data_IF_824688861599
#
_entry.id   IF_824688861599
#
_cell.length_a   1.000
_cell.length_b   1.000
_cell.length_c   1.000
_cell.angle_alpha   90.00
_cell.angle_beta   90.00
_cell.angle_gamma   90.00
#
_symmetry.space_group_name_H-M   'P 1'
#
loop_
_entity.id
_entity.type
_entity.pdbx_description
1 polymer ?
#
# COMPACT_ATOMS: atom_id res chain seq x y z
N UNK A 1 -21.46 -28.31 23.72
CA UNK A 1 -21.03 -26.73 23.69
C UNK A 1 -20.15 -26.22 24.49
N UNK A 2 -18.97 -26.21 24.84
CA UNK A 2 -18.18 -26.26 25.94
C UNK A 2 -17.98 -24.15 25.37
N UNK A 3 -18.79 -23.52 26.38
CA UNK A 3 -18.65 -22.46 26.79
C UNK A 3 -17.07 -22.15 26.76
N UNK A 4 -16.38 -21.37 25.60
CA UNK A 4 -14.91 -20.71 26.09
C UNK A 4 -15.19 -19.56 27.04
N UNK A 5 -14.84 -19.46 28.17
CA UNK A 5 -14.53 -18.47 29.00
C UNK A 5 -14.39 -17.22 28.76
N UNK A 6 -14.59 -16.25 28.84
CA UNK A 6 -13.81 -14.93 27.90
C UNK A 6 -11.95 -14.92 28.43
N UNK A 7 -11.34 -14.84 27.57
CA UNK A 7 -9.88 -14.65 28.45
C UNK A 7 -9.30 -13.56 28.34
N UNK A 8 -8.66 -12.72 29.05
CA UNK A 8 -8.12 -11.34 29.39
C UNK A 8 -7.39 -11.98 28.20
N UNK A 9 -6.69 -10.87 27.59
CA UNK A 9 -5.64 -10.65 26.36
C UNK A 9 -5.15 -9.40 26.45
N UNK A 10 -3.30 -9.10 26.12
CA UNK A 10 -2.70 -8.14 25.97
C UNK A 10 -2.35 -8.28 24.08
N UNK A 11 -2.85 -6.58 23.71
CA UNK A 11 -2.56 -6.21 22.64
C UNK A 11 -1.26 -5.10 22.34
N UNK A 12 -0.09 -5.42 21.38
CA UNK A 12 0.43 -3.56 21.11
C UNK A 12 -0.61 -3.54 19.66
N UNK A 13 -1.02 -2.20 20.23
CA UNK A 13 -1.85 -1.48 19.06
C UNK A 13 -0.90 -0.38 18.29
N UNK A 14 0.44 -0.04 18.72
CA UNK A 14 1.50 0.22 17.94
C UNK A 14 2.17 -0.46 16.67
N UNK A 15 2.66 0.17 15.86
CA UNK A 15 3.32 -0.78 15.08
C UNK A 15 4.81 -0.86 15.25
N UNK A 16 5.09 -2.28 15.06
CA UNK A 16 6.63 -2.54 15.96
C UNK A 16 7.71 -2.03 15.43
N UNK A 17 7.66 -0.75 14.90
CA UNK A 17 8.95 0.22 14.64
C UNK A 17 9.17 0.90 15.79
N UNK A 18 10.65 1.37 15.58
CA UNK A 18 10.52 3.18 16.55
C UNK A 18 9.72 3.70 16.80
N UNK A 19 9.10 3.84 17.98
CA UNK A 19 8.21 5.08 17.88
C UNK A 19 8.48 5.89 19.02
N UNK A 20 7.73 7.22 19.11
CA UNK A 20 8.09 8.01 20.55
C UNK A 20 7.26 7.22 21.66
N UNK A 21 6.05 6.80 21.43
CA UNK A 21 5.06 5.91 22.46
C UNK A 21 5.15 4.93 21.88
N UNK A 22 4.46 3.83 22.49
CA UNK A 22 3.64 2.57 22.14
C UNK A 22 2.78 2.34 23.16
N UNK A 23 1.60 2.04 22.74
CA UNK A 23 0.07 1.92 23.22
C UNK A 23 0.31 0.19 23.23
N UNK A 24 -0.06 -0.37 24.23
CA UNK A 24 -0.58 -1.72 24.53
C UNK A 24 -2.18 -1.32 25.49
N UNK A 25 -2.93 -2.67 24.91
CA UNK A 25 -4.17 -2.94 25.11
C UNK A 25 -4.53 -3.86 25.56
N UNK A 26 -4.91 -4.00 27.20
CA UNK A 26 -5.32 -5.34 27.92
C UNK A 26 -7.06 -5.20 27.84
N UNK A 27 -7.45 -6.20 27.54
CA UNK A 27 -8.77 -6.26 27.05
C UNK A 27 -9.31 -8.06 27.68
N UNK A 28 -10.43 -7.60 28.59
CA UNK A 28 -11.22 -9.10 29.17
C UNK A 28 -11.24 -9.02 30.59
N UNK A 29 -11.95 -10.01 31.05
CA UNK A 29 -12.94 -9.90 32.72
C UNK A 29 -12.13 -9.99 33.93
N UNK A 30 -10.40 -9.86 33.52
CA UNK A 30 -9.48 -9.56 34.54
C UNK A 30 -8.33 -9.05 34.32
N UNK A 31 -8.77 -7.76 33.48
CA UNK A 31 -7.59 -6.63 32.79
C UNK A 31 -7.61 -6.05 33.57
N UNK A 32 -8.52 -5.47 35.13
CA UNK A 32 -7.76 -4.48 36.01
C UNK A 32 -7.71 -5.12 37.25
N UNK A 33 -7.75 -6.32 37.34
CA UNK A 33 -6.67 -6.84 38.01
C UNK A 33 -5.15 -7.34 37.75
N UNK A 34 -5.02 -7.96 36.62
CA UNK A 34 -4.29 -8.10 35.96
C UNK A 34 -2.84 -6.70 36.18
N UNK A 35 -3.49 -5.79 35.50
CA UNK A 35 -2.61 -4.65 35.28
C UNK A 35 -2.75 -3.71 36.75
N UNK A 36 -3.46 -3.93 37.45
CA UNK A 36 -3.25 -3.49 39.37
C UNK A 36 -2.04 -4.23 39.66
N UNK A 37 -1.61 -5.67 39.59
CA UNK A 37 -0.28 -6.45 39.85
C UNK A 37 0.56 -5.62 39.13
N UNK A 38 0.76 -5.37 37.73
CA UNK A 38 1.78 -5.02 37.12
C UNK A 38 2.25 -3.28 37.32
N UNK A 39 1.04 -2.49 37.71
CA UNK A 39 1.48 -1.17 37.95
C UNK A 39 1.21 -0.51 39.03
N UNK A 40 2.28 0.77 39.61
CA UNK A 40 2.07 1.36 40.61
C UNK A 40 1.98 2.51 40.07
N UNK A 41 0.76 3.76 41.05
CA UNK A 41 0.57 4.95 40.72
C UNK A 41 1.20 5.55 41.54
N UNK A 42 1.79 6.75 40.92
CA UNK A 42 3.30 7.42 41.60
C UNK A 42 2.56 8.54 42.95
N UNK A 43 1.19 8.61 42.76
CA UNK A 43 0.02 9.35 43.94
C UNK A 43 -1.06 8.48 44.16
N UNK A 44 -1.43 8.41 44.96
CA UNK A 44 -3.05 8.06 45.40
C UNK A 44 -2.94 6.90 45.33
N UNK A 45 -4.38 6.74 45.46
CA UNK A 45 -4.74 4.53 44.99
C UNK A 45 -4.48 4.20 43.91
N UNK A 46 -4.35 2.84 44.10
CA UNK A 46 -4.23 2.16 42.32
C UNK A 46 -5.51 1.47 42.46
N UNK A 47 -6.96 2.93 42.38
CA UNK A 47 -7.98 2.10 41.66
C UNK A 47 -8.23 3.03 40.20
N UNK A 48 -8.48 2.14 39.32
CA UNK A 48 -8.52 2.43 37.89
C UNK A 48 -9.63 2.68 37.46
N UNK A 49 -10.15 4.08 37.93
CA UNK A 49 -11.52 4.59 37.45
C UNK A 49 -11.77 4.62 35.77
N UNK A 50 -12.63 4.81 35.81
CA UNK A 50 -13.20 4.50 33.98
C UNK A 50 -12.89 6.24 33.37
N UNK A 51 -12.14 5.92 32.02
CA UNK A 51 -11.36 7.33 31.92
C UNK A 51 -10.80 8.17 31.98
N UNK A 52 -10.14 7.85 33.51
CA UNK A 52 -9.13 8.49 34.24
C UNK A 52 -8.04 8.56 33.58
N UNK A 53 -7.20 8.97 33.34
CA UNK A 53 -5.87 8.61 33.06
C UNK A 53 -4.39 8.90 34.42
N UNK A 54 -3.97 7.61 34.46
CA UNK A 54 -2.67 8.04 35.80
C UNK A 54 -1.80 7.51 35.51
N UNK A 55 -0.69 8.36 35.94
CA UNK A 55 0.51 7.86 36.04
C UNK A 55 1.28 7.19 37.05
N UNK A 56 2.68 6.19 36.19
CA UNK A 56 3.06 5.45 37.44
C UNK A 56 4.13 4.57 36.72
N UNK A 57 4.37 3.56 37.50
CA UNK A 57 5.43 2.71 36.84
C UNK A 57 5.21 1.14 36.76
N UNK A 58 5.77 0.31 35.81
CA UNK A 58 5.25 -0.70 35.98
C UNK A 58 5.97 -1.51 37.35
N UNK A 59 5.91 -2.71 37.68
CA UNK A 59 6.80 -3.76 38.60
C UNK A 59 6.57 -4.85 38.26
N UNK A 60 8.02 -5.17 38.41
CA UNK A 60 8.23 -5.95 37.34
C UNK A 60 8.20 -7.54 38.85
N UNK A 61 8.39 -8.73 38.74
CA UNK A 61 7.99 -9.72 39.58
C UNK A 61 8.91 -9.97 41.24
N UNK A 62 10.27 -9.31 41.11
CA UNK A 62 10.68 -8.76 42.42
C UNK A 62 9.75 -7.81 42.68
N UNK A 63 8.97 -6.71 42.66
CA UNK A 63 7.93 -6.01 43.25
C UNK A 63 9.15 -4.59 42.75
N UNK A 64 9.92 -4.45 42.29
CA UNK A 64 11.03 -3.43 41.93
C UNK A 64 10.57 -2.43 40.68
N UNK A 65 10.08 -0.90 40.82
CA UNK A 65 9.81 -0.37 39.67
C UNK A 65 10.74 0.17 38.74
N UNK A 66 9.78 -0.32 37.51
CA UNK A 66 10.52 -0.04 36.06
C UNK A 66 9.82 0.82 35.30
N UNK A 67 9.28 0.99 34.24
CA UNK A 67 9.24 1.86 33.12
C UNK A 67 7.70 2.73 33.47
N UNK A 68 8.45 4.33 33.39
CA UNK A 68 7.39 4.76 33.46
C UNK A 68 6.16 5.17 32.28
N UNK A 69 4.71 4.48 32.86
CA UNK A 69 4.17 4.38 31.71
C UNK A 69 2.50 5.09 32.19
N UNK A 70 1.52 5.07 31.45
CA UNK A 70 0.41 6.03 31.82
C UNK A 70 -0.53 5.19 31.71
N UNK A 71 -1.68 4.75 32.43
CA UNK A 71 -2.61 3.72 32.11
C UNK A 71 -4.01 4.52 32.07
N UNK A 72 -4.90 3.75 31.50
CA UNK A 72 -6.37 4.90 31.12
C UNK A 72 -7.23 3.71 31.16
N UNK A 73 -7.92 3.44 31.76
CA UNK A 73 -9.26 2.13 31.96
C UNK A 73 -10.50 2.88 31.02
N UNK A 74 -10.43 2.61 29.88
CA UNK A 74 -11.38 3.26 28.56
C UNK A 74 -12.77 2.37 28.62
N UNK A 75 -12.81 1.15 28.93
CA UNK A 75 -14.42 0.34 29.36
C UNK A 75 -13.93 -0.22 30.71
N UNK A 76 -15.29 -0.84 30.55
CA UNK A 76 -15.63 -1.86 32.23
C UNK A 76 -14.23 -2.39 32.11
N UNK A 77 -13.66 -3.37 31.09
CA UNK A 77 -12.79 -4.62 30.99
C UNK A 77 -11.68 -4.29 30.20
N UNK A 78 -11.50 -2.85 29.69
CA UNK A 78 -10.28 -2.51 28.79
C UNK A 78 -9.65 -1.45 29.60
N UNK A 79 -8.05 -1.82 29.18
CA UNK A 79 -6.96 -0.60 29.70
C UNK A 79 -6.39 -0.41 28.74
N UNK A 80 -5.68 0.99 28.32
CA UNK A 80 -4.70 1.18 27.15
C UNK A 80 -3.72 1.21 28.38
N UNK A 81 -2.48 1.22 27.89
CA UNK A 81 -0.90 1.22 28.76
C UNK A 81 -0.22 2.04 28.03
N UNK A 82 0.17 3.28 28.15
CA UNK A 82 1.63 3.78 27.18
C UNK A 82 2.20 3.83 27.70
N UNK A 83 3.39 3.27 26.82
CA UNK A 83 4.78 3.78 27.15
C UNK A 83 5.89 3.82 26.53
N UNK A 84 7.13 4.27 26.47
CA UNK A 84 8.10 4.55 25.76
C UNK A 84 8.32 3.61 24.65
N UNK A 85 8.34 4.28 22.81
CA UNK A 85 8.02 3.45 22.26
C UNK A 85 9.19 2.19 21.90
N UNK A 86 10.42 2.37 22.25
CA UNK A 86 11.31 1.32 22.55
C UNK A 86 10.56 -0.30 22.43
N UNK A 87 11.14 -1.19 21.50
CA UNK A 87 10.66 -2.24 21.64
C UNK A 87 10.61 -3.04 22.58
N UNK A 88 12.17 -2.76 23.36
CA UNK A 88 12.64 -3.55 24.84
C UNK A 88 11.48 -3.18 26.18
N UNK A 89 10.89 -1.74 25.76
CA UNK A 89 10.15 -1.44 26.80
C UNK A 89 8.71 -2.41 26.96
N UNK A 90 8.28 -1.54 25.90
CA UNK A 90 6.92 -2.94 25.34
C UNK A 90 6.87 -4.06 25.97
N UNK A 91 7.92 -4.96 24.84
CA UNK A 91 7.92 -6.42 25.42
C UNK A 91 8.01 -6.85 26.50
N UNK A 92 8.75 -6.33 27.78
CA UNK A 92 8.69 -6.35 28.75
C UNK A 92 7.86 -5.55 29.47
N UNK A 93 6.39 -4.95 29.61
CA UNK A 93 5.70 -4.75 30.02
C UNK A 93 4.80 -5.98 29.66
N UNK A 94 4.68 -6.48 28.22
CA UNK A 94 3.61 -7.37 28.06
C UNK A 94 4.08 -9.00 28.23
N UNK A 95 5.26 -9.24 28.36
CA UNK A 95 6.04 -10.53 29.35
C UNK A 95 5.23 -10.34 30.66
N UNK A 96 5.21 -9.46 31.47
CA UNK A 96 4.42 -8.84 32.92
C UNK A 96 3.42 -9.41 32.66
N UNK A 97 2.34 -8.63 31.96
CA UNK A 97 0.85 -9.06 32.14
C UNK A 97 0.53 -10.43 31.38
N UNK A 98 1.29 -11.12 30.54
CA UNK A 98 1.08 -12.74 30.48
C UNK A 98 1.44 -13.31 31.85
N UNK A 99 2.79 -13.10 32.63
CA UNK A 99 2.71 -14.01 33.50
C UNK A 99 1.48 -14.02 34.53
N UNK A 100 0.79 -12.55 34.59
CA UNK A 100 -0.44 -12.31 35.61
C UNK A 100 -1.44 -13.27 34.64
N UNK A 101 -1.48 -13.33 33.83
CA UNK A 101 -2.45 -14.78 33.24
C UNK A 101 -2.77 -13.88 31.86
N UNK A 102 -2.33 -12.89 31.04
CA UNK A 102 -2.93 -12.21 30.02
C UNK A 102 -2.35 -13.56 28.89
N UNK A 103 -3.31 -12.86 27.60
CA UNK A 103 -2.67 -13.84 26.44
C UNK A 103 -2.53 -12.88 25.52
N UNK A 104 -0.90 -12.96 24.75
CA UNK A 104 -0.53 -12.11 24.07
C UNK A 104 -1.62 -12.71 22.65
N UNK A 105 -1.75 -11.50 22.06
CA UNK A 105 -2.41 -11.54 20.44
C UNK A 105 -1.95 -10.39 19.63
N UNK A 106 -2.37 -10.39 18.70
CA UNK A 106 -1.93 -9.98 17.11
C UNK A 106 -2.71 -8.30 17.62
N UNK A 107 -2.74 -7.07 17.07
CA UNK A 107 -3.44 -6.18 17.18
C UNK A 107 -5.23 -6.31 15.97
N UNK A 108 -4.68 -7.27 15.20
CA UNK A 108 -5.79 -7.42 14.33
C UNK A 108 -6.75 -8.20 14.91
N UNK A 109 -6.15 -9.08 16.13
CA UNK A 109 -7.49 -10.08 16.39
C UNK A 109 -7.69 -9.46 17.82
N UNK A 110 -6.81 -8.42 18.65
CA UNK A 110 -8.56 -7.73 19.02
C UNK A 110 -8.75 -6.68 18.58
N UNK A 111 -8.24 -6.33 17.71
CA UNK A 111 -9.30 -4.86 16.79
C UNK A 111 -10.18 -6.04 16.33
N UNK A 112 -10.70 -7.13 15.66
CA UNK A 112 -11.54 -7.96 15.15
C UNK A 112 -12.77 -8.38 16.44
N UNK A 113 -12.19 -7.97 17.20
CA UNK A 113 -13.75 -8.80 18.37
C UNK A 113 -14.57 -7.56 18.52
N UNK A 114 -14.40 -6.03 17.88
CA UNK A 114 -15.10 -4.80 18.07
C UNK A 114 -15.98 -4.57 17.21
N UNK A 115 -16.41 -5.79 16.19
CA UNK A 115 -17.04 -5.15 15.10
C UNK A 115 -17.71 -6.72 14.44
N UNK A 116 -18.86 -6.54 14.12
CA UNK A 116 -19.85 -7.23 14.10
C UNK A 116 -19.49 -7.67 12.28
N UNK A 117 -18.90 -6.64 11.65
CA UNK A 117 -18.56 -6.50 10.12
C UNK A 117 -17.58 -6.38 9.69
N UNK A 118 -17.15 -7.86 9.23
CA UNK A 118 -16.22 -8.33 8.61
C UNK A 118 -15.47 -7.65 7.51
N UNK A 119 -15.97 -6.93 6.86
CA UNK A 119 -15.50 -6.06 5.95
C UNK A 119 -14.71 -4.79 6.51
N UNK A 120 -15.60 -4.27 7.70
CA UNK A 120 -14.88 -3.13 8.46
C UNK A 120 -13.74 -3.89 9.33
N UNK A 121 -13.32 -4.71 9.56
CA UNK A 121 -12.51 -5.44 10.95
C UNK A 121 -11.20 -5.58 9.17
N UNK A 122 -11.32 -6.43 8.35
CA UNK A 122 -10.50 -5.93 6.83
C UNK A 122 -9.86 -4.68 6.65
N UNK A 123 -10.74 -4.11 6.63
CA UNK A 123 -10.06 -2.49 6.18
C UNK A 123 -9.36 -1.56 7.68
N UNK A 124 -9.93 -2.21 8.92
CA UNK A 124 -8.66 -1.58 9.79
C UNK A 124 -7.23 -2.34 9.53
N UNK A 125 -7.69 -3.47 9.83
CA UNK A 125 -6.21 -4.36 9.58
C UNK A 125 -5.56 -3.85 8.72
N UNK A 126 -6.38 -3.54 7.33
CA UNK A 126 -5.19 -2.90 5.92
C UNK A 126 -4.37 -1.32 6.20
N UNK A 127 -5.49 -0.91 6.84
CA UNK A 127 -5.16 0.66 7.21
C UNK A 127 -3.45 0.73 8.00
N UNK A 128 -3.15 -0.58 8.48
CA UNK A 128 -2.31 -0.34 9.48
C UNK A 128 -0.74 -0.58 8.41
N UNK A 129 -1.00 -0.95 7.35
CA UNK A 129 -0.36 -1.22 5.92
C UNK A 129 -0.10 -0.17 5.18
N UNK A 130 -1.43 1.19 5.25
CA UNK A 130 -1.88 2.15 4.24
C UNK A 130 -0.50 2.61 4.18
N UNK A 131 0.17 3.04 3.05
CA UNK A 131 1.29 3.53 2.86
C UNK A 131 1.02 5.40 2.46
N UNK A 132 -0.40 5.64 1.92
CA UNK A 132 -0.53 6.77 1.84
C UNK A 132 -1.61 7.70 2.13
N UNK A 133 -2.06 8.92 1.92
CA UNK A 133 -3.07 9.53 2.50
C UNK A 133 -4.77 8.62 1.45
N UNK A 134 -4.23 8.65 0.52
CA UNK A 134 -5.48 8.09 -0.15
C UNK A 134 -6.37 6.99 0.07
N UNK A 135 -4.50 5.99 -0.11
CA UNK A 135 -5.37 4.66 0.43
C UNK A 135 -5.82 4.58 1.87
N UNK A 136 -5.39 5.43 3.08
CA UNK A 136 -5.78 5.39 4.30
C UNK A 136 -7.33 6.23 4.31
N UNK A 137 -7.61 6.83 3.41
CA UNK A 137 -8.97 7.64 3.55
C UNK A 137 -10.13 7.18 3.01
N UNK A 138 -9.54 6.15 1.53
CA UNK A 138 -10.64 4.86 1.28
C UNK A 138 -10.89 3.34 2.03
N UNK A 139 -9.83 3.02 2.43
CA UNK A 139 -9.76 2.42 3.61
C UNK A 139 -10.69 2.74 5.01
N UNK A 140 -10.80 3.78 5.32
CA UNK A 140 -12.03 4.70 6.32
C UNK A 140 -13.00 4.16 6.04
N UNK A 141 -13.27 4.80 4.70
CA UNK A 141 -14.63 4.81 4.25
C UNK A 141 -15.20 3.59 4.09
N UNK A 142 -14.13 2.15 3.67
CA UNK A 142 -14.59 0.90 3.91
C UNK A 142 -15.31 0.36 5.20
N UNK A 143 -14.57 1.17 6.57
CA UNK A 143 -14.40 0.74 7.51
C UNK A 143 -15.37 1.64 8.34
N UNK A 144 -15.84 2.68 7.96
CA UNK A 144 -17.38 3.05 8.34
C UNK A 144 -18.46 1.97 7.71
N UNK A 145 -18.31 0.94 6.47
CA UNK A 145 -19.72 0.71 5.53
C UNK A 145 -19.98 0.30 4.51
N UNK A 146 -19.01 1.44 3.90
CA UNK A 146 -19.27 1.85 2.59
C UNK A 146 -19.23 0.54 1.71
N UNK A 147 -19.00 -0.62 2.12
CA UNK A 147 -18.77 -1.48 0.91
C UNK A 147 -19.95 -2.99 1.06
N UNK A 148 -19.86 -2.43 3.03
CA UNK A 148 -20.75 -3.80 3.33
C UNK A 148 -22.36 -3.21 3.15
N UNK A 149 -22.72 -2.06 2.93
CA UNK A 149 -24.45 -1.28 2.80
C UNK A 149 -24.26 -1.32 1.57
N UNK A 150 -23.17 -1.24 0.54
CA UNK A 150 -23.48 -1.63 -1.26
C UNK A 150 -23.69 -2.42 -1.58
N UNK A 151 -22.96 -3.84 -0.75
CA UNK A 151 -23.42 -5.38 -0.94
C UNK A 151 -24.98 -5.28 0.12
N UNK A 152 -24.98 -5.65 0.84
CA UNK A 152 -26.44 -5.21 1.05
C UNK A 152 -27.35 -5.10 0.18
N UNK A 153 -27.35 -3.56 -0.50
CA UNK A 153 -28.17 -3.25 -1.43
C UNK A 153 -28.60 -3.82 -2.29
N UNK A 154 -26.85 -4.49 -3.27
CA UNK A 154 -26.99 -5.43 -3.78
C UNK A 154 -27.76 -7.23 -3.36
N UNK A 155 -27.43 -7.03 -2.74
CA UNK A 155 -28.36 -8.42 -2.14
C UNK A 155 -29.44 -8.68 -2.43
N UNK A 156 -30.57 -7.22 -1.62
CA UNK A 156 -31.95 -7.06 -1.81
C UNK A 156 -32.15 -6.96 -3.46
N UNK A 157 -31.65 -6.32 -4.29
CA UNK A 157 -32.03 -6.46 -5.79
C UNK A 157 -32.31 -7.52 -6.32
N UNK A 158 -30.95 -8.37 -5.71
CA UNK A 158 -31.16 -9.56 -6.09
C UNK A 158 -32.32 -10.16 -6.27
N UNK A 159 -32.68 -9.86 -4.53
CA UNK A 159 -33.83 -11.11 -4.43
C UNK A 159 -35.07 -10.38 -4.26
N UNK A 160 -35.11 -9.23 -4.76
CA UNK A 160 -35.97 -8.21 -5.83
C UNK A 160 -36.21 -8.66 -6.92
N UNK A 161 -35.46 -9.54 -7.18
CA UNK A 161 -35.28 -9.51 -8.84
C UNK A 161 -34.61 -8.70 -9.88
N UNK A 162 -34.06 -7.41 -9.26
CA UNK A 162 -33.74 -6.48 -10.27
C UNK A 162 -32.53 -6.31 -10.98
N UNK A 163 -32.49 -7.47 -11.94
CA UNK A 163 -31.24 -8.16 -12.29
C UNK A 163 -30.31 -7.20 -12.82
N UNK A 164 -31.08 -6.01 -13.69
CA UNK A 164 -30.70 -5.08 -14.61
C UNK A 164 -29.63 -4.49 -13.85
N UNK A 165 -30.03 -3.57 -12.90
CA UNK A 165 -29.58 -2.83 -11.26
C UNK A 165 -28.51 -3.45 -10.49
N UNK A 166 -28.63 -4.47 -10.20
CA UNK A 166 -27.41 -5.72 -9.94
C UNK A 166 -26.35 -5.23 -10.72
N UNK A 167 -26.65 -5.84 -11.96
CA UNK A 167 -25.52 -6.46 -12.48
C UNK A 167 -24.74 -4.96 -12.99
N UNK A 168 -25.56 -4.06 -13.27
CA UNK A 168 -24.81 -2.50 -13.33
C UNK A 168 -23.82 -2.37 -12.40
N UNK A 169 -24.15 -2.37 -10.64
CA UNK A 169 -23.91 -1.85 -9.68
C UNK A 169 -22.67 -3.19 -9.43
N UNK A 170 -22.57 -4.36 -9.86
CA UNK A 170 -21.82 -5.18 -9.39
C UNK A 170 -21.05 -5.38 -10.31
N UNK A 171 -20.28 -4.40 -11.52
CA UNK A 171 -19.56 -4.00 -12.96
C UNK A 171 -19.03 -3.44 -12.00
N UNK A 172 -19.54 -1.81 -11.36
CA UNK A 172 -18.78 -0.90 -10.97
C UNK A 172 -17.71 -1.57 -9.99
N UNK A 173 -18.30 -2.24 -8.80
CA UNK A 173 -17.55 -2.89 -8.12
C UNK A 173 -16.39 -3.79 -8.61
N UNK A 174 -17.19 -4.28 -9.68
CA UNK A 174 -15.78 -5.08 -10.23
C UNK A 174 -14.13 -3.63 -10.95
N UNK A 175 -14.59 -3.41 -11.60
CA UNK A 175 -14.14 -2.32 -11.71
C UNK A 175 -13.64 -1.36 -10.74
N UNK A 176 -13.76 -1.25 -9.67
CA UNK A 176 -12.92 -0.50 -8.50
C UNK A 176 -12.31 -1.68 -7.90
N UNK A 177 -12.42 -2.87 -8.07
CA UNK A 177 -11.61 -3.47 -7.34
C UNK A 177 -9.84 -3.68 -7.90
N UNK A 178 -9.51 -3.01 -9.24
CA UNK A 178 -8.57 -2.67 -9.81
C UNK A 178 -7.53 -1.96 -9.15
N UNK A 179 -8.40 -0.78 -8.29
CA UNK A 179 -7.92 0.30 -7.83
C UNK A 179 -8.32 -0.31 -5.90
N UNK A 180 -8.52 -1.41 -5.70
CA UNK A 180 -9.04 -1.82 -4.44
C UNK A 180 -7.58 -2.65 -3.82
N UNK A 181 -7.22 -3.55 -4.93
CA UNK A 181 -5.95 -4.14 -4.54
C UNK A 181 -4.42 -3.81 -4.22
N UNK A 182 -5.03 -2.32 -4.66
CA UNK A 182 -3.85 -1.62 -4.81
C UNK A 182 -3.27 -0.76 -3.77
N UNK A 183 -4.52 -0.74 -2.59
CA UNK A 183 -4.71 0.24 -1.82
C UNK A 183 -3.52 -0.11 -0.26
N UNK A 184 -2.99 -1.19 -0.35
CA UNK A 184 -1.65 -1.62 0.30
C UNK A 184 -0.60 -2.31 -0.51
N UNK A 185 -0.89 -2.73 -1.59
CA UNK A 185 0.03 -3.39 -2.13
C UNK A 185 0.11 -2.39 -3.49
N UNK A 186 1.53 -1.70 -3.41
CA UNK A 186 1.68 -0.58 -4.73
C UNK A 186 1.48 -1.36 -5.64
N UNK A 187 1.03 -0.12 -7.39
CA UNK A 187 1.09 -0.64 -8.24
C UNK A 187 2.66 -0.50 -9.14
N UNK A 188 3.10 -1.68 -9.69
CA UNK A 188 4.13 -2.08 -10.01
C UNK A 188 4.48 -0.62 -11.44
N UNK A 189 5.54 -0.36 -11.23
CA UNK A 189 5.79 0.67 -12.22
C UNK A 189 7.20 0.42 -12.67
N UNK A 190 7.43 -0.08 -13.79
CA UNK A 190 8.70 -0.66 -14.53
C UNK A 190 9.49 0.63 -15.39
N UNK A 191 10.49 1.06 -15.59
CA UNK A 191 11.19 1.46 -16.67
C UNK A 191 11.79 0.80 -17.60
N UNK A 192 12.08 0.68 -18.67
CA UNK A 192 12.51 -0.04 -19.43
C UNK A 192 13.14 0.58 -20.86
N UNK A 193 14.08 0.20 -21.59
CA UNK A 193 14.66 1.43 -22.56
C UNK A 193 16.15 0.87 -22.86
N UNK A 194 16.76 1.10 -24.33
CA UNK A 194 18.08 1.12 -24.20
C UNK A 194 18.93 1.34 -22.74
N UNK A 195 20.44 1.24 -22.88
CA UNK A 195 21.50 1.85 -22.07
C UNK A 195 21.54 3.74 -22.20
N UNK A 196 21.74 4.13 -21.63
CA UNK A 196 21.85 5.62 -21.49
C UNK A 196 20.82 6.18 -22.09
N UNK A 197 19.47 5.49 -22.22
CA UNK A 197 18.50 6.42 -22.84
C UNK A 197 18.12 7.25 -21.55
N UNK A 198 18.20 7.17 -20.27
CA UNK A 198 18.03 8.24 -18.88
C UNK A 198 16.85 7.95 -18.01
N UNK A 199 17.18 6.15 -18.11
CA UNK A 199 15.69 5.52 -17.33
C UNK A 199 16.66 6.21 -15.38
N UNK A 200 17.71 6.00 -15.01
CA UNK A 200 17.81 6.67 -13.84
C UNK A 200 17.88 7.86 -13.25
N UNK A 201 18.02 8.80 -14.31
CA UNK A 201 17.58 10.24 -14.46
C UNK A 201 16.08 9.90 -14.13
N UNK A 202 15.15 9.61 -14.71
CA UNK A 202 13.70 9.93 -14.50
C UNK A 202 13.32 9.25 -13.43
N UNK A 203 14.28 8.03 -13.05
CA UNK A 203 13.51 7.62 -12.10
C UNK A 203 13.47 8.47 -10.46
N UNK A 204 15.17 8.83 -10.69
CA UNK A 204 15.54 9.95 -9.46
C UNK A 204 14.56 11.08 -9.62
N UNK A 205 13.98 11.73 -11.02
CA UNK A 205 12.89 12.92 -10.98
C UNK A 205 11.46 12.45 -10.42
N UNK A 206 11.25 11.38 -10.82
CA UNK A 206 9.69 10.54 -10.32
C UNK A 206 10.15 10.76 -8.71
N UNK A 207 11.16 10.17 -8.04
CA UNK A 207 11.17 9.96 -6.65
C UNK A 207 11.50 10.96 -5.89
N UNK A 208 12.07 11.83 -6.70
CA UNK A 208 12.27 13.81 -6.14
C UNK A 208 10.69 14.59 -5.78
N UNK A 209 9.76 14.26 -6.76
CA UNK A 209 8.89 14.90 -6.87
C UNK A 209 7.85 14.11 -5.57
N UNK A 210 7.54 12.79 -5.20
CA UNK A 210 7.17 12.23 -4.83
C UNK A 210 7.47 12.55 -2.90
N UNK A 211 9.25 12.57 -2.55
CA UNK A 211 9.66 12.96 -1.70
C UNK A 211 8.89 14.56 -0.87
N UNK A 212 8.95 15.22 -1.91
CA UNK A 212 8.53 16.59 -1.92
C UNK A 212 6.85 16.39 -0.99
N UNK A 213 6.20 15.42 -0.84
CA UNK A 213 4.61 15.25 -0.54
C UNK A 213 4.71 14.34 0.36
N UNK A 214 5.35 13.41 0.71
CA UNK A 214 5.43 12.27 1.58
C UNK A 214 6.19 12.16 2.85
N UNK A 215 6.17 12.16 3.85
CA UNK A 215 7.27 12.23 5.45
C UNK A 215 8.09 10.94 4.79
N UNK A 216 9.05 10.88 5.23
CA UNK A 216 9.91 9.12 5.08
C UNK A 216 9.61 8.66 5.74
N UNK A 217 9.06 7.57 5.68
CA UNK A 217 9.26 6.14 6.66
C UNK A 217 10.33 5.30 6.65
N UNK A 218 11.47 5.87 7.28
CA UNK A 218 12.94 4.98 6.94
C UNK A 218 12.19 3.82 7.51
N UNK A 219 12.39 2.14 6.57
CA UNK A 219 12.72 1.00 6.66
C UNK A 219 11.90 0.02 6.28
N UNK A 220 12.65 -0.61 4.94
CA UNK A 220 11.96 -1.88 4.53
C UNK A 220 13.15 -2.57 3.79
N UNK A 221 14.31 -2.96 3.26
CA UNK A 221 14.59 -4.19 2.53
C UNK A 221 15.15 -3.46 1.65
N UNK A 222 16.18 -3.34 1.62
CA UNK A 222 16.69 -2.89 0.23
C UNK A 222 17.17 -3.99 -1.01
N UNK A 223 16.01 -4.33 -1.60
CA UNK A 223 16.04 -4.99 -3.07
C UNK A 223 16.58 -3.67 -3.84
N UNK A 224 17.65 -3.48 -4.42
CA UNK A 224 18.36 -2.88 -5.00
C UNK A 224 18.25 -2.56 -6.50
N UNK A 225 16.81 -2.51 -6.83
CA UNK A 225 16.31 -2.43 -8.17
C UNK A 225 14.63 -2.09 -7.74
N UNK A 226 14.15 -1.70 -6.42
CA UNK A 226 12.85 -1.14 -6.91
C UNK A 226 12.57 -0.12 -5.80
N UNK A 227 12.06 1.05 -5.84
CA UNK A 227 12.09 1.95 -4.68
C UNK A 227 10.47 2.44 -4.36
N UNK A 228 9.98 2.54 -3.71
CA UNK A 228 8.36 2.60 -3.24
C UNK A 228 8.13 4.26 -2.85
N UNK A 229 7.09 4.45 -3.65
CA UNK A 229 7.06 5.76 -3.64
C UNK A 229 5.30 6.60 -3.87
N UNK A 230 5.08 7.40 -3.85
CA UNK A 230 3.65 7.88 -4.28
C UNK A 230 3.60 8.57 -5.42
N UNK A 231 2.76 8.59 -6.53
CA UNK A 231 2.19 9.50 -7.43
C UNK A 231 0.68 9.63 -7.33
N UNK A 232 0.83 11.07 -7.29
CA UNK A 232 -0.72 11.69 -6.74
C UNK A 232 -0.91 11.06 -5.61
N UNK A 233 -0.67 10.94 -4.55
CA UNK A 233 -1.23 9.96 -3.44
C UNK A 233 -1.04 8.85 -3.64
N UNK A 234 -1.38 8.21 -4.58
CA UNK A 234 -1.02 6.64 -4.94
C UNK A 234 0.02 5.88 -4.28
N UNK A 235 0.01 4.85 -3.96
CA UNK A 235 1.25 3.84 -3.69
C UNK A 235 1.70 3.03 -5.07
N UNK A 236 2.99 3.80 -5.16
CA UNK A 236 3.59 2.99 -6.34
C UNK A 236 5.09 2.51 -5.94
N UNK A 237 5.42 1.57 -6.53
CA UNK A 237 7.27 0.65 -6.46
C UNK A 237 7.58 0.73 -8.02
N UNK A 238 8.27 1.86 -8.17
CA UNK A 238 8.61 1.66 -9.36
C UNK A 238 10.32 0.91 -9.22
N UNK A 239 10.03 0.50 -10.29
CA UNK A 239 11.71 -1.01 -10.54
C UNK A 239 12.18 -0.01 -11.78
N UNK A 240 13.35 -0.04 -11.94
CA UNK A 240 14.21 0.30 -12.51
C UNK A 240 14.71 -1.15 -13.89
N UNK A 241 14.42 -1.15 -14.86
CA UNK A 241 14.98 -2.32 -15.59
C UNK A 241 16.18 -2.38 -16.03
N UNK A 242 17.08 -1.50 -15.53
CA UNK A 242 18.49 -1.62 -16.20
C UNK A 242 19.04 -1.69 -14.51
N UNK A 243 18.60 -1.77 -13.68
CA UNK A 243 19.13 -2.29 -12.16
C UNK A 243 20.11 -3.24 -12.37
N UNK A 244 20.32 -3.86 -12.80
CA UNK A 244 20.89 -5.31 -13.19
C UNK A 244 22.25 -4.61 -13.24
N UNK A 245 22.80 -3.71 -13.26
CA UNK A 245 23.81 -3.26 -13.68
C UNK A 245 25.04 -3.03 -13.00
N UNK A 246 26.33 -3.74 -13.20
CA UNK A 246 27.47 -3.59 -12.99
C UNK A 246 27.93 -3.72 -11.57
N UNK A 247 28.19 -5.02 -10.96
CA UNK A 247 29.11 -5.54 -10.06
C UNK A 247 29.94 -5.94 -11.20
N UNK A 248 30.58 -5.18 -11.62
CA UNK A 248 32.31 -5.57 -12.49
C UNK A 248 32.76 -6.78 -13.19
N UNK A 249 31.57 -7.01 -14.06
CA UNK A 249 31.42 -8.47 -15.17
C UNK A 249 31.07 -8.02 -16.27
N UNK A 250 32.25 -7.84 -17.10
CA UNK A 250 32.18 -7.38 -18.79
C UNK A 250 31.45 -9.04 -19.58
N UNK A 251 30.76 -8.59 -20.15
CA UNK A 251 30.63 -10.21 -21.08
C UNK A 251 29.15 -10.37 -21.69
N UNK A 252 28.81 -10.82 -23.17
CA UNK A 252 27.64 -11.07 -23.15
C UNK A 252 26.69 -12.02 -22.49
N UNK A 253 26.88 -13.10 -22.21
CA UNK A 253 26.52 -13.43 -21.35
C UNK A 253 25.38 -12.46 -19.77
N UNK A 254 26.07 -11.92 -19.63
CA UNK A 254 25.50 -11.39 -18.55
C UNK A 254 24.25 -10.10 -18.82
N UNK A 255 24.71 -9.38 -20.04
CA UNK A 255 23.71 -8.35 -21.07
C UNK A 255 22.11 -9.56 -20.77
N UNK A 256 22.41 -10.60 -21.54
CA UNK A 256 21.34 -11.48 -21.87
C UNK A 256 20.57 -11.46 -20.41
N UNK A 257 21.11 -12.20 -19.37
CA UNK A 257 20.40 -12.30 -17.92
C UNK A 257 19.65 -11.02 -17.58
N UNK A 258 20.19 -10.04 -17.77
CA UNK A 258 20.20 -8.66 -17.51
C UNK A 258 18.67 -8.82 -18.08
N UNK A 259 18.43 -8.63 -19.17
CA UNK A 259 17.42 -8.50 -20.41
C UNK A 259 16.34 -9.68 -19.77
N UNK A 260 16.34 -10.72 -19.85
CA UNK A 260 15.55 -11.87 -19.42
C UNK A 260 14.75 -11.81 -18.30
N UNK A 261 15.77 -10.92 -16.64
CA UNK A 261 15.27 -10.79 -15.50
C UNK A 261 14.20 -9.15 -15.84
N UNK A 262 15.00 -8.44 -16.53
CA UNK A 262 13.69 -7.28 -17.13
C UNK A 262 12.43 -7.71 -17.34
N UNK A 263 12.73 -8.60 -18.54
CA UNK A 263 11.31 -8.69 -19.21
C UNK A 263 10.09 -9.99 -18.31
N UNK A 264 10.71 -10.51 -17.52
CA UNK A 264 10.05 -11.09 -15.94
C UNK A 264 9.62 -10.07 -15.51
N UNK A 265 10.09 -9.08 -15.05
CA UNK A 265 9.56 -7.69 -14.29
C UNK A 265 8.49 -7.12 -15.14
N UNK A 266 9.33 -7.05 -16.37
CA UNK A 266 7.77 -6.13 -17.33
C UNK A 266 6.66 -7.11 -17.60
N UNK A 267 6.60 -8.00 -17.00
CA UNK A 267 5.42 -9.25 -17.31
C UNK A 267 4.55 -9.41 -15.93
N UNK A 268 5.24 -8.38 -14.60
CA UNK A 268 4.85 -8.78 -13.33
C UNK A 268 4.07 -7.33 -13.47
N UNK A 269 4.36 -6.48 -14.47
CA UNK A 269 4.01 -4.88 -14.35
C UNK A 269 2.78 -4.53 -14.47
N UNK A 270 1.96 -3.69 -13.40
CA UNK A 270 1.17 -2.60 -14.06
C UNK A 270 1.56 -2.06 -15.33
N UNK A 271 2.52 -0.86 -15.34
CA UNK A 271 2.54 -0.10 -16.13
C UNK A 271 4.13 -0.16 -16.62
N UNK A 272 4.39 -0.10 -18.24
CA UNK A 272 5.66 -0.16 -18.45
C UNK A 272 6.18 1.44 -18.84
N UNK A 273 6.68 2.03 -18.50
CA UNK A 273 7.10 3.33 -19.43
C UNK A 273 8.43 2.85 -20.35
N UNK A 274 7.95 3.14 -21.10
CA UNK A 274 9.06 2.72 -22.20
C UNK A 274 9.82 3.98 -22.89
N UNK A 275 11.04 3.82 -22.84
CA UNK A 275 11.98 5.04 -22.69
C UNK A 275 12.60 4.93 -23.99
N UNK A 276 12.50 5.98 -25.04
CA UNK A 276 12.85 6.45 -26.33
C UNK A 276 13.37 7.41 -25.97
N UNK A 277 15.15 7.71 -26.78
CA UNK A 277 15.98 8.88 -26.43
C UNK A 277 15.32 9.23 -27.56
N UNK A 278 15.05 10.95 -27.36
CA UNK A 278 14.94 11.59 -28.84
C UNK A 278 16.15 11.88 -29.86
N UNK A 279 17.19 12.09 -29.27
CA UNK A 279 17.92 12.19 -30.19
C UNK A 279 18.90 10.41 -30.76
N UNK A 280 18.55 9.24 -30.36
CA UNK A 280 19.23 8.08 -30.77
C UNK A 280 18.03 7.60 -31.38
N UNK A 281 16.61 7.89 -31.44
CA UNK A 281 15.31 6.96 -31.22
C UNK A 281 15.51 5.65 -31.71
N UNK A 282 14.91 4.87 -32.08
CA UNK A 282 14.11 3.64 -32.12
C UNK A 282 15.31 2.52 -32.07
N UNK A 283 14.85 1.53 -31.75
CA UNK A 283 16.29 0.53 -31.33
C UNK A 283 15.59 -0.96 -31.90
N UNK A 284 16.24 -2.01 -31.69
CA UNK A 284 15.49 -3.07 -31.84
C UNK A 284 15.34 -3.81 -30.35
N UNK A 285 16.36 -3.48 -29.32
CA UNK A 285 15.55 -3.13 -28.15
C UNK A 285 14.32 -2.90 -27.52
N UNK A 286 13.47 -1.33 -28.07
CA UNK A 286 12.21 -1.44 -27.82
C UNK A 286 11.34 -2.22 -28.55
N UNK A 287 12.03 -2.88 -29.59
CA UNK A 287 11.28 -4.15 -30.17
C UNK A 287 11.05 -5.64 -29.46
N UNK A 288 11.90 -5.67 -28.69
CA UNK A 288 12.27 -6.91 -27.99
C UNK A 288 11.09 -7.12 -26.71
N UNK A 289 11.30 -5.49 -26.11
CA UNK A 289 10.53 -4.90 -25.04
C UNK A 289 8.71 -5.14 -25.20
N UNK A 290 8.51 -4.71 -26.20
CA UNK A 290 7.08 -4.74 -27.25
C UNK A 290 6.78 -6.23 -27.49
N UNK A 291 7.79 -7.03 -27.53
CA UNK A 291 7.24 -8.53 -27.41
C UNK A 291 6.56 -9.63 -26.47
N UNK A 292 6.50 -8.79 -25.49
CA UNK A 292 6.19 -9.77 -24.38
C UNK A 292 4.86 -9.19 -23.46
N UNK A 293 3.87 -9.76 -22.89
CA UNK A 293 2.54 -9.49 -22.40
C UNK A 293 2.92 -8.89 -21.46
N UNK A 294 2.07 -7.74 -21.26
CA UNK A 294 1.79 -6.35 -19.78
C UNK A 294 0.75 -5.76 -19.32
N UNK A 295 0.70 -5.08 -18.67
CA UNK A 295 -0.23 -3.93 -18.16
C UNK A 295 -0.11 -2.63 -19.17
N UNK A 296 -0.12 -1.54 -18.94
CA UNK A 296 -0.68 -0.61 -19.84
C UNK A 296 1.02 -0.66 -20.16
N UNK A 297 1.25 0.38 -21.60
CA UNK A 297 2.46 1.13 -21.85
C UNK A 297 2.40 2.30 -22.52
N UNK A 298 3.28 2.94 -21.59
CA UNK A 298 3.33 4.59 -21.56
C UNK A 298 4.69 5.24 -22.31
N UNK A 299 4.63 5.05 -23.88
CA UNK A 299 5.86 5.89 -24.34
C UNK A 299 6.74 7.15 -23.64
N UNK A 300 7.89 7.00 -23.56
CA UNK A 300 8.47 8.23 -22.89
C UNK A 300 9.51 8.52 -23.95
N UNK A 301 9.56 9.84 -24.29
CA UNK A 301 10.72 11.03 -25.16
C UNK A 301 11.41 11.06 -24.64
N UNK A 302 12.65 10.93 -24.11
CA UNK A 302 13.37 11.44 -23.00
C UNK A 302 14.65 12.10 -23.51
N UNK A 303 15.62 13.11 -22.97
CA UNK A 303 15.86 14.54 -23.48
C UNK A 303 15.63 15.29 -24.79
N UNK A 304 13.94 15.38 -24.27
CA UNK A 304 13.48 16.45 -24.91
C UNK A 304 14.02 17.89 -25.77
N UNK A 305 14.88 17.96 -24.27
CA UNK A 305 15.93 19.21 -24.13
C UNK A 305 17.11 19.56 -25.41
N UNK A 306 17.83 18.46 -25.50
CA UNK A 306 18.69 18.10 -26.66
C UNK A 306 17.87 17.94 -28.12
N UNK A 307 16.55 17.89 -28.51
CA UNK A 307 15.70 17.66 -29.59
C UNK A 307 15.91 18.84 -30.24
N UNK A 308 17.10 18.97 -30.78
CA UNK A 308 17.02 20.27 -31.89
C UNK A 308 16.71 19.45 -33.23
N UNK A 309 15.08 20.63 -33.21
CA UNK A 309 14.50 21.17 -34.77
C UNK A 309 14.26 19.96 -35.51
N UNK A 310 12.91 19.41 -35.49
CA UNK A 310 12.36 18.64 -36.31
C UNK A 310 12.04 17.65 -37.77
N UNK A 311 13.74 18.40 -38.14
CA UNK A 311 13.61 17.86 -39.81
C UNK A 311 14.82 17.10 -40.02
N UNK A 312 15.11 16.58 -38.94
CA UNK A 312 16.07 15.00 -39.05
C UNK A 312 15.14 13.49 -39.58
N UNK A 313 16.35 12.55 -40.55
CA UNK A 313 15.17 11.87 -41.21
C UNK A 313 15.18 10.73 -39.91
N UNK A 314 16.14 10.32 -38.11
CA UNK A 314 15.49 10.08 -37.66
C UNK A 314 14.13 10.66 -37.05
N UNK A 315 14.10 11.49 -36.39
CA UNK A 315 12.80 12.08 -35.97
C UNK A 315 11.76 11.95 -36.85
N UNK A 316 11.65 11.69 -37.86
CA UNK A 316 9.97 11.39 -38.71
C UNK A 316 10.31 9.81 -39.18
N UNK A 317 11.48 8.95 -38.58
CA UNK A 317 11.25 7.89 -38.46
C UNK A 317 10.77 6.90 -36.96
N UNK A 318 10.90 8.16 -35.70
CA UNK A 318 10.51 7.86 -34.83
C UNK A 318 9.27 8.27 -34.52
N UNK A 319 8.67 9.36 -35.48
CA UNK A 319 6.98 9.70 -35.45
C UNK A 319 6.04 8.37 -35.92
N UNK A 320 6.87 8.06 -37.09
CA UNK A 320 6.38 6.78 -38.12
C UNK A 320 6.07 5.52 -37.61
N UNK A 321 7.35 5.07 -36.06
CA UNK A 321 6.65 3.85 -35.84
C UNK A 321 5.99 3.98 -34.51
N UNK A 322 6.14 5.59 -33.71
CA UNK A 322 4.66 5.70 -32.63
C UNK A 322 4.05 5.60 -32.90
N UNK A 323 3.31 6.55 -34.33
CA UNK A 323 2.14 6.65 -35.01
C UNK A 323 2.16 4.73 -35.19
N UNK A 324 2.54 4.31 -35.44
CA UNK A 324 2.00 2.27 -35.86
C UNK A 324 2.34 1.78 -34.46
N UNK A 325 2.63 2.38 -33.33
CA UNK A 325 2.31 1.63 -31.94
C UNK A 325 0.90 1.68 -31.65
N UNK A 326 0.58 2.91 -31.39
CA UNK A 326 -0.65 3.50 -31.46
C UNK A 326 -1.71 3.16 -32.30
N UNK A 327 -2.00 2.99 -33.29
CA UNK A 327 -2.91 2.52 -34.12
C UNK A 327 -2.73 0.68 -34.39
N UNK A 328 -1.66 0.13 -33.41
CA UNK A 328 -1.77 -1.51 -33.12
C UNK A 328 -2.40 -1.43 -31.43
N UNK A 329 -2.26 -0.26 -31.13
CA UNK A 329 -3.22 -0.39 -29.46
C UNK A 329 -1.88 -0.61 -28.95
N UNK A 330 -0.67 -0.81 -28.65
CA UNK A 330 0.20 -1.39 -28.78
C UNK A 330 1.02 -0.58 -27.03
N UNK A 331 0.32 1.06 -27.33
CA UNK A 331 0.96 2.16 -26.60
C UNK A 331 -0.17 2.87 -26.35
N UNK A 332 -0.61 2.93 -24.74
CA UNK A 332 -1.51 3.76 -24.21
C UNK A 332 -1.72 4.91 -24.29
N UNK A 333 -0.29 5.94 -24.25
CA UNK A 333 0.00 6.93 -24.17
C UNK A 333 1.67 7.08 -24.88
N UNK A 334 1.25 8.23 -25.23
CA UNK A 334 3.36 9.21 -25.61
C UNK A 334 3.18 10.63 -24.55
N UNK A 335 4.52 10.38 -23.95
CA UNK A 335 4.77 11.42 -23.18
C UNK A 335 6.16 12.17 -23.63
N UNK A 336 6.64 13.21 -24.05
CA UNK A 336 8.09 13.98 -23.59
C UNK A 336 8.39 14.40 -22.76
N UNK A 337 9.59 14.43 -22.47
CA UNK A 337 10.01 14.71 -21.00
C UNK A 337 11.55 14.98 -21.14
N UNK A 338 12.11 16.28 -20.32
CA UNK A 338 13.39 16.28 -20.12
C UNK A 338 13.57 15.91 -18.46
N UNK A 339 14.85 15.17 -18.05
CA UNK A 339 15.24 14.95 -16.94
C UNK A 339 16.09 16.25 -16.01
N UNK A 340 16.79 17.11 -17.24
CA UNK A 340 17.23 18.19 -16.93
C UNK A 340 16.70 19.30 -16.44
N UNK A 341 15.69 19.45 -17.20
CA UNK A 341 14.87 20.65 -16.95
C UNK A 341 13.48 20.77 -16.05
N UNK A 342 13.01 19.23 -16.18
CA UNK A 342 12.30 18.66 -15.49
C UNK A 342 10.68 18.75 -16.50
N UNK A 343 11.07 19.10 -17.66
CA UNK A 343 9.37 19.15 -18.96
C UNK A 343 9.16 17.90 -18.88
N UNK A 344 7.65 18.27 -19.03
CA UNK A 344 6.77 16.87 -19.23
C UNK A 344 6.58 15.57 -17.82
N UNK A 345 7.14 15.97 -16.71
CA UNK A 345 7.47 15.48 -15.59
C UNK A 345 5.63 15.68 -15.24
N UNK A 346 5.32 16.68 -15.14
CA UNK A 346 3.79 16.04 -14.50
C UNK A 346 2.87 15.68 -15.41
N UNK A 347 2.79 15.67 -16.38
CA UNK A 347 2.04 14.84 -17.64
C UNK A 347 2.35 13.96 -17.51
N UNK A 348 3.76 12.97 -17.33
CA UNK A 348 4.00 11.86 -17.34
C UNK A 348 3.30 11.46 -15.74
N UNK A 349 3.36 11.75 -14.71
CA UNK A 349 2.53 11.42 -13.73
C UNK A 349 1.25 11.57 -13.76
N UNK A 350 0.43 12.29 -14.38
CA UNK A 350 -1.11 12.44 -14.54
C UNK A 350 -1.21 10.86 -15.61
N UNK A 351 -0.49 11.02 -17.00
CA UNK A 351 -0.73 9.96 -17.52
C UNK A 351 -0.29 8.34 -17.01
N UNK A 352 0.64 8.28 -16.05
CA UNK A 352 0.78 6.83 -14.77
C UNK A 352 -1.00 6.85 -14.54
N UNK A 353 -1.06 7.77 -13.35
CA UNK A 353 -2.15 7.92 -12.89
C UNK A 353 -3.37 7.47 -13.69
N UNK A 354 -3.83 8.41 -14.65
CA UNK A 354 -5.06 7.67 -15.36
C UNK A 354 -4.79 6.29 -15.85
N UNK A 355 -3.68 5.94 -16.31
CA UNK A 355 -3.54 4.58 -16.77
C UNK A 355 -4.16 3.48 -15.49
N UNK A 356 -3.53 3.31 -14.29
CA UNK A 356 -3.61 2.58 -13.28
C UNK A 356 -4.85 3.05 -12.64
N UNK A 357 -5.64 4.19 -12.56
CA UNK A 357 -6.75 4.41 -12.02
C UNK A 357 -8.00 4.67 -13.21
N UNK A 358 -8.06 4.25 -14.12
CA UNK A 358 -9.47 4.50 -15.00
C UNK A 358 -10.49 5.46 -14.41
N UNK A 359 -10.82 5.15 -13.28
CA UNK A 359 -12.20 5.40 -12.69
C UNK A 359 -11.76 6.60 -11.29
N UNK A 360 -12.55 7.75 -11.31
CA UNK A 360 -12.68 8.60 -10.57
C UNK A 360 -13.30 8.30 -9.40
N UNK A 361 -12.86 7.99 -7.86
CA UNK A 361 -13.47 7.49 -6.64
C UNK A 361 -13.34 8.98 -5.97
N UNK A 362 -14.56 8.51 -5.54
CA UNK A 362 -15.09 9.91 -4.52
C UNK A 362 -15.37 9.64 -3.25
N UNK A 363 -15.37 10.41 -1.86
CA UNK A 363 -15.23 9.90 -0.97
C UNK A 363 -16.49 9.02 -0.64
N UNK A 364 -16.94 8.03 0.64
CA UNK A 364 -17.47 7.36 0.24
C UNK A 364 -17.76 6.17 -0.75
N UNK A 365 -16.97 6.26 -1.47
CA UNK A 365 -17.62 5.16 -2.72
C UNK A 365 -17.24 4.06 -1.97
N UNK A 366 -18.15 2.49 -2.28
CA UNK A 366 -17.52 1.60 -2.30
C UNK A 366 -16.70 0.96 -3.19
N UNK A 367 -15.36 0.51 -2.42
CA UNK A 367 -14.36 -0.12 -2.65
C UNK A 367 -14.05 -1.46 -2.53
N UNK A 368 -14.54 -2.43 -3.52
CA UNK A 368 -14.16 -3.94 -2.71
C UNK A 368 -12.18 -4.10 -2.80
N UNK A 369 -11.50 -4.81 -1.72
CA UNK A 369 -10.38 -4.55 -2.03
C UNK A 369 -9.49 -5.35 -1.57
N UNK A 370 -10.13 -6.68 -1.13
CA UNK A 370 -9.83 -8.24 -1.32
C UNK A 370 -10.09 -9.41 -2.08
N UNK A 371 -9.77 -10.25 -2.01
CA UNK A 371 -9.96 -11.23 -3.26
C UNK A 371 -11.45 -11.57 -2.69
N UNK A 372 -11.46 -12.05 -1.38
CA UNK A 372 -13.29 -12.59 -1.35
C UNK A 372 -13.90 -11.59 -1.65
N UNK A 373 -13.81 -10.12 -1.67
CA UNK A 373 -14.86 -9.17 -2.34
C UNK A 373 -15.02 -9.57 -3.82
N UNK A 374 -13.80 -9.66 -4.53
CA UNK A 374 -14.43 -9.88 -6.17
C UNK A 374 -15.09 -11.28 -6.30
N UNK A 375 -14.69 -12.41 -5.45
CA UNK A 375 -14.94 -13.52 -5.57
C UNK A 375 -16.46 -13.74 -5.35
N UNK A 376 -16.80 -12.98 -4.51
CA UNK A 376 -18.20 -12.69 -4.14
C UNK A 376 -19.18 -11.95 -5.07
N UNK A 377 -18.30 -10.86 -5.62
CA UNK A 377 -19.35 -9.85 -7.07
C UNK A 377 -19.33 -10.92 -8.20
N UNK A 378 -18.19 -12.07 -8.11
CA UNK A 378 -18.25 -12.71 -9.72
C UNK A 378 -19.44 -13.58 -9.63
N UNK A 379 -19.35 -14.38 -8.28
CA UNK A 379 -20.13 -15.35 -7.94
C UNK A 379 -21.72 -14.82 -8.05
N UNK A 380 -22.00 -13.45 -7.13
CA UNK A 380 -23.18 -13.14 -7.53
C UNK A 380 -23.85 -12.50 -9.12
N UNK A 381 -22.70 -12.35 -9.97
CA UNK A 381 -22.77 -11.32 -11.24
C UNK A 381 -23.58 -12.67 -11.70
N UNK A 382 -23.01 -14.13 -11.44
CA UNK A 382 -22.84 -15.19 -12.61
C UNK A 382 -24.38 -15.71 -12.51
N UNK A 383 -25.13 -15.43 -11.53
CA UNK A 383 -26.61 -15.64 -10.78
C UNK A 383 -27.38 -14.72 -11.60
N UNK A 384 -27.03 -13.59 -12.09
CA UNK A 384 -28.01 -12.97 -12.94
C UNK A 384 -28.09 -13.37 -14.42
N UNK A 385 -29.60 -13.98 -14.85
CA UNK A 385 -30.14 -14.95 -15.87
C UNK A 385 -29.61 -14.18 -17.09
#
# INVERSE_FOLDING_TARGET
MTTIQPQTTVSRLTAGSPSAIAVLEVAGPQAVDIVQQCWRPNQGSNILSLNRIRYGSTLNSSQETGESIVVCRTELNRIEIHCHGGRMASDQIVRELVRHGAIEQSAAESIGRELDNEIANEAREDLTKASTHRSTSILLDQMRGALEIEFRSIGVLMNSKQYSEAGARLRLLLGRYSVGRHLIAPWVVVLAGPPNVGKSSLLNLLLGYSRAIVHEQAGTTRDLLSERSSLDGWPIEIVDGAGIRDQGMAGDAIEAMGIERTLLRIGESDCLLLLVDSVSGWTKVHESILSHPRGHTILVRTKSDLAIETTSPRSSQLAQEIAKLDSDGRVASVVETSAVTGFGLEKLIETIVAELVPQSLQPGDAVPFRKRHLDWIETTLAKIP
#
